data_IF_477178394495
#
_entry.id   IF_477178394495
#
_cell.length_a   1.000
_cell.length_b   1.000
_cell.length_c   1.000
_cell.angle_alpha   90.00
_cell.angle_beta   90.00
_cell.angle_gamma   90.00
#
_symmetry.space_group_name_H-M   'P 1'
#
loop_
_entity.id
_entity.type
_entity.pdbx_description
1 polymer ?
#
# COMPACT_ATOMS: atom_id res chain seq x y z
N UNK A 1 -40.04 -8.53 26.12
CA UNK A 1 -39.15 -7.22 25.55
C UNK A 1 -38.74 -7.88 23.89
N UNK A 2 -39.28 -7.67 23.05
CA UNK A 2 -38.11 -8.25 21.72
C UNK A 2 -37.44 -6.99 21.60
N UNK A 3 -36.32 -7.08 21.57
CA UNK A 3 -35.26 -6.25 21.18
C UNK A 3 -34.31 -7.15 19.96
N UNK A 4 -34.20 -6.62 19.02
CA UNK A 4 -33.80 -6.68 17.61
C UNK A 4 -32.26 -7.65 17.90
N UNK A 5 -32.15 -8.51 17.79
CA UNK A 5 -30.77 -9.59 17.42
C UNK A 5 -31.05 -9.15 15.77
N UNK A 6 -30.30 -8.13 15.53
CA UNK A 6 -29.59 -7.72 14.07
C UNK A 6 -28.22 -8.21 13.86
N UNK A 7 -28.24 -9.45 13.36
CA UNK A 7 -26.83 -9.44 12.70
C UNK A 7 -26.05 -8.61 12.06
N UNK A 8 -25.04 -8.66 12.11
CA UNK A 8 -23.74 -7.73 11.99
C UNK A 8 -22.89 -9.04 11.53
N UNK A 9 -23.37 -9.14 10.13
CA UNK A 9 -22.83 -10.20 9.41
C UNK A 9 -22.12 -9.63 8.13
N UNK A 10 -20.76 -8.72 8.85
CA UNK A 10 -20.06 -7.71 8.07
C UNK A 10 -19.36 -8.90 7.00
N UNK A 11 -19.64 -8.96 5.82
CA UNK A 11 -19.22 -9.91 4.73
C UNK A 11 -17.61 -9.43 4.71
N UNK A 12 -16.47 -9.96 5.66
CA UNK A 12 -15.54 -9.97 5.19
C UNK A 12 -15.00 -10.99 3.88
N UNK A 13 -14.94 -10.09 2.62
CA UNK A 13 -14.67 -10.34 1.38
C UNK A 13 -13.24 -9.72 1.54
N UNK A 14 -12.05 -10.43 2.25
CA UNK A 14 -10.73 -9.85 1.89
C UNK A 14 -10.12 -10.61 0.82
N UNK A 15 -10.48 -10.07 -0.14
CA UNK A 15 -9.38 -10.72 -1.33
C UNK A 15 -9.34 -8.88 -2.32
N UNK A 16 -8.34 -8.21 -1.86
CA UNK A 16 -8.60 -7.12 -2.38
C UNK A 16 -6.79 -6.78 -1.93
N UNK A 17 -6.25 -6.38 -3.63
CA UNK A 17 -4.72 -6.36 -3.69
C UNK A 17 -4.24 -5.01 -2.60
N UNK A 18 -5.15 -4.36 -2.36
CA UNK A 18 -5.10 -2.98 -1.41
C UNK A 18 -5.69 -3.57 -0.07
N UNK A 19 -5.52 -2.96 1.27
CA UNK A 19 -4.09 -2.58 1.50
C UNK A 19 -2.97 -3.64 1.45
N UNK A 20 -1.90 -3.51 0.53
CA UNK A 20 -1.18 -4.31 0.35
C UNK A 20 -0.21 -4.76 1.88
N UNK A 21 -0.32 -5.85 2.48
CA UNK A 21 -0.55 -6.12 3.67
C UNK A 21 1.63 -6.43 3.53
N UNK A 22 1.87 -6.75 2.36
CA UNK A 22 3.20 -6.81 2.10
C UNK A 22 3.78 -5.95 1.16
N UNK A 23 4.65 -4.89 1.76
CA UNK A 23 5.26 -3.94 0.72
C UNK A 23 6.33 -4.51 -0.30
N UNK A 24 6.24 -6.34 -0.45
CA UNK A 24 7.84 -6.87 -1.28
C UNK A 24 7.60 -7.11 -2.73
N UNK A 25 7.28 -5.85 -3.44
CA UNK A 25 8.21 -6.32 -5.04
C UNK A 25 9.55 -6.98 -4.88
N UNK A 26 9.76 -7.71 -5.03
CA UNK A 26 11.05 -8.60 -5.52
C UNK A 26 11.23 -8.51 -6.90
N UNK A 27 12.60 -7.98 -7.30
CA UNK A 27 12.76 -8.17 -8.26
C UNK A 27 13.41 -10.20 -8.78
N UNK A 28 12.17 -10.74 -9.10
CA UNK A 28 12.66 -12.27 -9.57
C UNK A 28 12.86 -12.81 -10.56
N UNK A 29 14.43 -13.53 -10.71
CA UNK A 29 14.93 -13.91 -11.98
C UNK A 29 15.92 -12.91 -12.35
N UNK A 30 16.19 -11.85 -11.77
CA UNK A 30 17.56 -11.23 -11.93
C UNK A 30 18.06 -11.23 -10.97
N UNK A 31 19.66 -10.56 -11.03
CA UNK A 31 20.50 -10.95 -9.94
C UNK A 31 20.44 -10.06 -9.33
N UNK A 32 19.28 -9.12 -9.16
CA UNK A 32 19.04 -8.52 -8.04
C UNK A 32 17.70 -8.60 -6.81
N UNK A 33 17.77 -10.16 -6.81
CA UNK A 33 16.67 -10.55 -6.35
C UNK A 33 16.46 -10.17 -4.49
N UNK A 34 17.71 -9.73 -4.10
CA UNK A 34 18.05 -9.83 -2.77
C UNK A 34 17.25 -8.53 -2.17
N UNK A 35 16.61 -7.66 -2.61
CA UNK A 35 16.49 -6.41 -2.13
C UNK A 35 14.53 -6.06 -2.22
N UNK A 36 14.04 -6.14 -0.91
CA UNK A 36 12.55 -5.64 -1.03
C UNK A 36 12.44 -5.04 0.38
N UNK A 37 11.18 -3.98 0.35
CA UNK A 37 10.92 -3.51 1.43
C UNK A 37 10.00 -3.68 2.52
N UNK A 38 9.70 -3.62 3.92
CA UNK A 38 9.37 -3.62 4.87
C UNK A 38 7.68 -4.01 4.74
N UNK A 39 7.48 -5.27 5.63
CA UNK A 39 6.30 -5.18 5.93
C UNK A 39 6.57 -5.01 7.80
N UNK A 40 5.75 -4.34 8.43
CA UNK A 40 5.60 -4.54 9.78
C UNK A 40 5.22 -5.84 10.92
N UNK A 41 5.73 -6.62 10.27
CA UNK A 41 5.01 -8.29 11.27
C UNK A 41 6.00 -8.68 11.90
N UNK A 42 5.87 -9.12 13.49
CA UNK A 42 7.16 -9.43 14.27
C UNK A 42 7.52 -10.88 13.45
N UNK A 43 6.79 -11.35 13.07
CA UNK A 43 7.37 -12.76 12.06
C UNK A 43 7.91 -12.30 10.86
N UNK A 44 8.24 -11.36 10.49
CA UNK A 44 8.98 -11.01 9.34
C UNK A 44 10.27 -9.88 9.32
N UNK A 45 11.18 -10.29 10.31
CA UNK A 45 11.76 -8.91 10.54
C UNK A 45 12.52 -8.61 9.10
N UNK A 46 12.28 -6.85 8.78
CA UNK A 46 12.54 -5.85 7.84
C UNK A 46 14.27 -6.40 7.33
N UNK A 47 14.38 -6.85 6.49
CA UNK A 47 15.76 -6.78 5.50
C UNK A 47 16.53 -5.67 5.58
N UNK A 48 18.19 -5.44 6.23
CA UNK A 48 18.71 -4.52 6.58
C UNK A 48 19.08 -4.11 5.26
N UNK A 49 18.97 -4.49 3.66
CA UNK A 49 19.08 -3.13 2.68
C UNK A 49 17.07 -3.47 1.59
N UNK A 50 16.98 -2.16 2.31
CA UNK A 50 16.10 -1.40 1.50
C UNK A 50 16.31 -1.42 -0.35
N UNK A 51 15.54 -1.15 -1.15
CA UNK A 51 15.87 -0.98 -2.74
C UNK A 51 16.07 -0.16 -2.55
N UNK A 52 16.49 1.04 -1.70
CA UNK A 52 16.81 2.18 -1.65
C UNK A 52 18.48 2.58 -2.31
N UNK A 53 19.06 0.79 -1.98
CA UNK A 53 20.54 1.04 -2.00
C UNK A 53 21.00 0.57 -3.77
N UNK A 54 20.31 0.33 -4.73
CA UNK A 54 19.99 -0.02 -5.96
C UNK A 54 20.23 1.43 -6.77
N UNK A 55 19.51 2.76 -6.17
CA UNK A 55 19.94 3.96 -6.79
C UNK A 55 20.59 4.59 -6.39
N UNK A 56 21.56 5.68 -7.10
CA UNK A 56 21.73 6.83 -6.60
C UNK A 56 21.07 8.33 -6.76
N UNK A 57 20.78 8.29 -5.28
CA UNK A 57 19.23 9.15 -5.23
C UNK A 57 20.36 10.74 -5.13
N UNK A 58 19.71 11.89 -5.73
CA UNK A 58 20.59 12.73 -5.37
C UNK A 58 20.47 13.37 -4.00
N UNK A 59 21.40 13.80 -2.99
CA UNK A 59 21.74 13.82 -1.70
C UNK A 59 20.94 15.10 -1.11
N UNK A 60 20.87 15.80 -2.06
CA UNK A 60 19.76 16.59 -1.39
C UNK A 60 18.14 17.46 -1.56
N UNK A 61 17.77 16.33 -2.67
CA UNK A 61 15.88 16.42 -2.79
C UNK A 61 16.02 14.64 -2.80
N UNK A 62 17.21 14.00 -2.80
CA UNK A 62 16.08 12.38 -2.73
C UNK A 62 15.31 11.96 -3.60
N UNK A 63 15.40 13.23 -5.23
CA UNK A 63 14.47 12.59 -5.92
C UNK A 63 15.11 11.31 -7.33
N UNK A 64 14.50 10.92 -8.06
CA UNK A 64 15.24 10.11 -9.17
C UNK A 64 13.98 9.60 -9.99
N UNK A 65 14.78 9.84 -11.22
CA UNK A 65 14.07 9.60 -12.69
C UNK A 65 13.23 8.38 -12.21
N UNK A 66 11.76 8.38 -12.77
CA UNK A 66 11.01 6.97 -12.14
C UNK A 66 9.88 6.93 -13.18
N UNK A 67 8.75 5.63 -14.18
CA UNK A 67 7.97 5.71 -14.57
C UNK A 67 7.01 5.37 -13.81
N UNK A 68 5.78 6.16 -13.12
CA UNK A 68 4.71 6.05 -12.44
C UNK A 68 3.31 4.97 -13.34
N UNK A 69 3.18 4.41 -13.07
CA UNK A 69 2.08 3.84 -13.43
C UNK A 69 0.85 3.50 -11.89
N UNK A 70 -0.16 4.01 -12.41
CA UNK A 70 -1.36 4.23 -11.82
C UNK A 70 -2.92 3.38 -12.09
N UNK A 71 -2.94 2.99 -11.24
CA UNK A 71 -3.95 1.55 -11.54
C UNK A 71 -5.27 2.19 -10.70
N UNK A 72 -6.26 2.00 -11.49
CA UNK A 72 -7.46 2.11 -10.54
C UNK A 72 -7.97 0.18 -10.06
N UNK A 73 -8.56 0.06 -8.93
CA UNK A 73 -8.86 -0.93 -8.61
C UNK A 73 -10.40 -0.98 -8.10
N UNK A 74 -11.01 -1.71 -9.38
CA UNK A 74 -12.22 -1.42 -9.05
C UNK A 74 -12.75 -2.72 -8.97
N UNK A 75 -14.06 -3.52 -9.44
CA UNK A 75 -14.35 -4.84 -9.40
C UNK A 75 -13.67 -5.46 -9.44
N UNK A 76 -12.57 -5.22 -10.79
CA UNK A 76 -11.85 -6.33 -11.65
C UNK A 76 -11.27 -7.08 -10.99
N UNK A 77 -10.48 -6.01 -9.73
CA UNK A 77 -9.08 -6.44 -9.02
C UNK A 77 -9.96 -7.30 -7.35
N UNK A 78 -11.05 -7.36 -7.33
CA UNK A 78 -11.30 -8.32 -6.33
C UNK A 78 -11.14 -9.48 -6.60
N UNK A 79 -10.58 -10.17 -7.70
CA UNK A 79 -10.61 -11.39 -7.87
C UNK A 79 -8.60 -11.37 -7.26
N UNK A 80 -8.14 -10.71 -7.25
CA UNK A 80 -6.99 -10.52 -7.28
C UNK A 80 -6.02 -10.19 -5.82
N UNK A 81 -5.59 -11.39 -5.14
CA UNK A 81 -5.48 -11.93 -3.37
C UNK A 81 -4.12 -10.83 -3.47
N UNK A 82 -3.08 -10.87 -4.70
CA UNK A 82 -1.88 -10.47 -4.63
C UNK A 82 -0.97 -9.06 -5.87
N UNK A 83 -0.32 -8.61 -6.07
CA UNK A 83 -0.05 -7.99 -7.27
C UNK A 83 0.75 -8.83 -7.68
N UNK A 84 -0.08 -8.77 -9.47
CA UNK A 84 0.49 -9.57 -10.42
C UNK A 84 1.82 -9.14 -10.95
N UNK A 85 2.80 -9.47 -10.44
CA UNK A 85 4.13 -8.72 -10.76
C UNK A 85 4.46 -9.57 -12.22
N UNK A 86 4.39 -10.44 -12.42
CA UNK A 86 5.06 -10.76 -13.66
C UNK A 86 4.50 -10.86 -14.89
N UNK A 87 3.22 -10.99 -15.00
CA UNK A 87 1.91 -10.19 -15.45
C UNK A 87 2.89 -8.86 -16.19
N UNK A 88 2.40 -7.98 -15.25
CA UNK A 88 2.98 -6.80 -15.35
C UNK A 88 4.24 -6.62 -16.31
N UNK A 89 5.71 -7.42 -15.54
CA UNK A 89 6.90 -7.22 -16.21
C UNK A 89 6.58 -7.79 -17.68
N UNK A 90 6.26 -8.67 -17.85
CA UNK A 90 5.51 -9.59 -18.63
C UNK A 90 5.33 -8.17 -20.27
N UNK A 91 3.72 -7.92 -19.94
CA UNK A 91 3.28 -6.84 -20.76
C UNK A 91 4.13 -5.38 -21.05
N UNK A 92 5.20 -4.94 -19.98
CA UNK A 92 5.79 -3.90 -20.02
C UNK A 92 7.15 -4.48 -20.51
N UNK A 93 7.68 -5.39 -20.63
CA UNK A 93 8.54 -6.15 -21.54
C UNK A 93 8.52 -6.20 -22.96
N UNK A 94 7.29 -6.59 -23.27
CA UNK A 94 7.20 -7.15 -24.80
C UNK A 94 6.95 -5.77 -24.99
N UNK A 95 6.05 -5.02 -24.50
CA UNK A 95 5.74 -3.69 -25.13
C UNK A 95 6.41 -2.66 -25.28
N UNK A 96 7.35 -2.65 -25.09
CA UNK A 96 8.68 -1.57 -24.83
C UNK A 96 9.94 -2.56 -25.79
N UNK A 97 9.86 -3.16 -25.90
CA UNK A 97 11.00 -4.62 -26.41
C UNK A 97 12.27 -4.47 -25.85
N UNK A 98 12.31 -4.38 -24.70
CA UNK A 98 12.99 -4.88 -23.75
C UNK A 98 13.29 -6.32 -23.02
N UNK A 99 14.43 -6.62 -22.34
CA UNK A 99 14.71 -7.57 -21.66
C UNK A 99 14.06 -7.22 -20.35
N UNK A 100 13.56 -8.96 -19.82
CA UNK A 100 12.73 -8.59 -18.50
C UNK A 100 13.82 -8.38 -17.22
N UNK A 101 14.97 -8.49 -17.37
CA UNK A 101 16.03 -8.21 -16.83
C UNK A 101 16.74 -6.98 -16.36
N UNK A 102 16.15 -5.91 -17.67
CA UNK A 102 16.19 -4.33 -17.90
C UNK A 102 15.28 -3.77 -17.16
N UNK A 103 14.25 -4.69 -16.85
CA UNK A 103 13.15 -3.88 -15.95
C UNK A 103 13.17 -3.92 -14.30
N UNK A 104 13.72 -2.87 -13.79
CA UNK A 104 13.63 -2.93 -12.35
C UNK A 104 12.66 -2.36 -12.14
N UNK A 105 11.64 -3.12 -10.94
CA UNK A 105 11.02 -2.54 -10.56
C UNK A 105 10.77 -1.41 -8.99
N UNK A 106 10.89 0.02 -9.20
CA UNK A 106 11.48 0.36 -7.61
C UNK A 106 10.44 0.48 -6.55
N UNK A 107 9.14 0.41 -6.97
CA UNK A 107 8.17 0.43 -5.92
C UNK A 107 6.87 0.16 -6.07
N UNK A 108 5.99 -0.19 -5.57
CA UNK A 108 4.82 -0.75 -5.58
C UNK A 108 3.94 -0.01 -4.32
N UNK A 109 2.87 1.10 -4.25
CA UNK A 109 2.15 1.00 -3.28
C UNK A 109 0.58 1.28 -3.68
N UNK A 110 -0.16 1.09 -2.43
CA UNK A 110 -1.60 1.47 -2.61
C UNK A 110 -1.96 3.01 -2.31
N UNK A 111 -0.69 3.63 -2.15
CA UNK A 111 -0.36 5.14 -1.15
C UNK A 111 -1.84 5.29 -0.18
N UNK A 112 -1.92 4.01 0.76
CA UNK A 112 -3.01 4.44 1.91
C UNK A 112 -4.51 4.49 1.09
N UNK A 113 -5.05 4.08 0.25
CA UNK A 113 -6.12 4.12 -0.34
C UNK A 113 -6.58 2.82 -0.87
N UNK A 114 -7.72 2.46 -0.76
CA UNK A 114 -8.00 0.73 -1.31
C UNK A 114 -8.34 0.60 -2.57
N UNK A 115 -8.65 2.12 -3.14
CA UNK A 115 -9.07 1.93 -4.84
C UNK A 115 -7.85 2.16 -5.81
N UNK A 116 -6.77 2.65 -5.46
CA UNK A 116 -5.51 3.09 -6.26
C UNK A 116 -4.11 1.90 -6.19
N UNK A 117 -3.46 1.92 -7.13
CA UNK A 117 -2.25 0.97 -6.90
C UNK A 117 -1.53 1.94 -8.00
N UNK A 118 0.00 2.37 -7.24
CA UNK A 118 1.06 3.23 -7.85
C UNK A 118 2.39 2.04 -8.11
N UNK A 119 2.75 1.94 -9.18
CA UNK A 119 3.86 1.50 -9.66
C UNK A 119 4.58 2.22 -10.10
N UNK A 120 6.08 1.85 -9.80
CA UNK A 120 6.99 2.62 -10.12
C UNK A 120 8.32 1.95 -10.60
N UNK A 121 8.86 2.18 -11.85
CA UNK A 121 9.85 1.24 -12.29
C UNK A 121 10.84 2.21 -13.58
N UNK A 122 11.96 1.91 -13.36
CA UNK A 122 13.46 2.35 -14.46
C UNK A 122 13.47 1.36 -15.67
N UNK A 123 14.00 1.70 -16.83
CA UNK A 123 14.77 0.42 -17.77
C UNK A 123 16.02 0.80 -17.86
N UNK A 124 16.76 0.03 -17.48
CA UNK A 124 18.38 -0.05 -18.01
C UNK A 124 18.79 0.21 -19.07
N UNK A 125 20.10 0.81 -19.70
CA UNK A 125 20.48 0.53 -20.82
C UNK A 125 21.03 -0.67 -20.97
N UNK A 126 21.06 -1.39 -22.07
CA UNK A 126 21.94 -2.74 -22.33
C UNK A 126 23.50 -2.54 -22.09
N UNK A 127 23.90 -1.32 -22.16
CA UNK A 127 25.61 -1.59 -22.09
C UNK A 127 25.81 -0.55 -20.14
N UNK A 128 24.66 -0.63 -19.67
CA UNK A 128 24.87 -0.10 -18.09
C UNK A 128 25.26 -1.35 -17.71
N UNK A 129 26.50 -1.13 -16.79
CA UNK A 129 27.51 -2.63 -16.19
C UNK A 129 26.13 -2.81 -15.04
N UNK A 130 26.05 -3.62 -15.09
CA UNK A 130 24.74 -4.45 -14.15
C UNK A 130 25.40 -5.24 -12.64
N UNK A 131 26.68 -4.97 -12.75
CA UNK A 131 27.32 -5.44 -11.50
C UNK A 131 27.75 -3.86 -10.65
N UNK A 132 27.30 -2.61 -11.04
CA UNK A 132 28.07 -1.53 -10.76
C UNK A 132 26.95 -0.90 -9.77
N UNK A 133 26.81 -1.21 -8.52
CA UNK A 133 25.86 -0.64 -7.77
C UNK A 133 26.14 0.56 -6.98
N UNK A 134 25.58 1.70 -6.75
CA UNK A 134 24.20 2.46 -7.14
C UNK A 134 23.90 2.86 -8.63
N UNK A 135 23.01 2.13 -9.20
CA UNK A 135 23.08 2.51 -10.72
C UNK A 135 22.51 4.08 -10.70
N UNK A 136 23.10 5.06 -11.66
CA UNK A 136 23.02 6.55 -11.82
C UNK A 136 22.12 6.43 -13.06
N UNK A 137 21.55 7.81 -12.73
CA UNK A 137 20.90 8.24 -14.41
C UNK A 137 21.21 7.92 -15.46
N UNK A 138 22.40 7.97 -16.13
CA UNK A 138 23.16 7.63 -16.97
C UNK A 138 22.97 6.78 -17.15
N UNK A 139 22.90 5.45 -16.62
CA UNK A 139 22.44 4.11 -16.51
C UNK A 139 21.22 3.84 -16.79
N UNK A 140 20.43 4.18 -17.15
CA UNK A 140 18.96 4.37 -17.29
C UNK A 140 18.36 4.87 -18.55
N UNK A 141 17.52 4.09 -19.46
CA UNK A 141 16.80 4.39 -20.41
C UNK A 141 15.75 5.97 -19.78
N UNK A 142 15.31 7.19 -20.59
CA UNK A 142 14.97 8.45 -19.72
C UNK A 142 13.31 8.06 -19.47
N UNK A 143 12.76 8.26 -18.61
CA UNK A 143 11.77 7.93 -18.23
C UNK A 143 10.57 9.04 -18.70
N UNK A 144 11.09 10.03 -19.62
CA UNK A 144 10.10 10.59 -20.41
C UNK A 144 9.62 10.16 -21.52
N UNK A 145 10.85 10.04 -21.46
CA UNK A 145 10.72 8.95 -23.54
C UNK A 145 10.00 7.58 -23.18
N UNK A 146 9.91 7.27 -21.93
CA UNK A 146 9.47 5.61 -21.79
C UNK A 146 7.54 6.00 -21.72
N UNK A 147 7.38 6.97 -20.62
CA UNK A 147 6.02 7.01 -20.09
C UNK A 147 5.59 7.83 -21.51
N UNK A 148 6.09 8.31 -22.65
CA UNK A 148 5.83 8.79 -23.95
C UNK A 148 5.10 7.79 -24.57
N UNK A 149 6.35 6.80 -24.79
CA UNK A 149 5.99 5.85 -25.87
C UNK A 149 4.58 5.22 -24.99
N UNK A 150 4.85 4.63 -23.81
CA UNK A 150 3.58 3.93 -23.34
C UNK A 150 1.75 4.55 -23.51
N UNK A 151 2.18 5.99 -23.39
CA UNK A 151 1.22 6.96 -23.70
C UNK A 151 0.30 6.15 -25.20
N UNK A 152 1.11 6.52 -26.20
CA UNK A 152 0.89 6.38 -27.64
C UNK A 152 0.74 4.47 -27.59
N UNK A 153 0.61 3.95 -26.72
CA UNK A 153 0.88 2.67 -26.99
C UNK A 153 -0.98 2.00 -26.65
N UNK A 154 -1.79 2.39 -27.30
CA UNK A 154 -3.38 2.79 -26.50
C UNK A 154 -3.76 1.02 -26.42
N UNK A 155 -2.82 0.06 -26.29
CA UNK A 155 -2.92 -1.65 -25.52
C UNK A 155 -3.11 -1.26 -23.99
N UNK A 156 -2.11 -0.56 -23.78
CA UNK A 156 -1.42 -0.15 -22.09
C UNK A 156 -2.71 0.09 -21.64
N UNK A 157 -3.95 0.49 -22.03
CA UNK A 157 -5.25 0.96 -21.44
C UNK A 157 -5.36 -0.06 -20.02
N UNK A 158 -4.70 -1.39 -20.39
CA UNK A 158 -5.03 -2.68 -19.40
C UNK A 158 -4.15 -3.56 -19.21
N UNK A 159 -3.16 -3.57 -18.09
CA UNK A 159 -1.69 -4.33 -17.62
C UNK A 159 -2.65 -4.85 -16.37
N UNK A 160 -2.00 -6.40 -16.57
CA UNK A 160 -2.47 -7.50 -15.52
C UNK A 160 -3.70 -7.78 -15.31
N UNK A 161 -4.42 -7.44 -16.26
CA UNK A 161 -6.13 -7.18 -15.65
C UNK A 161 -6.26 -5.99 -14.93
N UNK A 162 -5.83 -4.98 -14.59
CA UNK A 162 -6.11 -3.67 -13.92
C UNK A 162 -5.65 -2.59 -14.82
N UNK A 163 -6.72 -1.79 -15.05
CA UNK A 163 -7.14 -0.78 -15.78
C UNK A 163 -6.00 0.51 -15.36
N UNK A 164 -5.45 1.27 -16.54
CA UNK A 164 -4.33 1.92 -15.95
C UNK A 164 -4.94 3.47 -16.20
N UNK A 165 -5.23 3.90 -15.18
CA UNK A 165 -5.44 5.29 -14.99
C UNK A 165 -4.74 6.41 -15.89
N UNK A 166 -3.04 6.36 -15.11
CA UNK A 166 -2.44 6.94 -15.53
C UNK A 166 -0.98 6.66 -15.83
N UNK A 167 -0.33 7.06 -16.43
CA UNK A 167 1.43 6.81 -16.85
C UNK A 167 1.92 8.24 -17.02
N UNK A 168 3.17 8.38 -16.01
CA UNK A 168 3.86 9.38 -15.63
C UNK A 168 5.37 9.04 -15.83
N UNK A 169 5.93 10.45 -15.97
CA UNK A 169 7.09 10.40 -15.75
C UNK A 169 7.73 11.14 -14.13
N UNK A 170 8.08 10.86 -13.00
CA UNK A 170 8.23 11.22 -12.13
C UNK A 170 9.72 11.52 -11.54
N UNK A 171 10.16 12.49 -11.22
CA UNK A 171 11.14 12.46 -10.03
C UNK A 171 11.12 11.62 -8.65
N UNK A 172 10.14 12.16 -7.88
CA UNK A 172 9.53 11.96 -6.78
C UNK A 172 9.33 9.92 -6.72
N UNK A 173 9.79 9.39 -6.30
CA UNK A 173 9.55 8.20 -5.47
C UNK A 173 8.49 7.86 -4.28
N UNK A 174 7.69 7.06 -4.68
CA UNK A 174 6.55 6.78 -3.37
C UNK A 174 7.59 6.53 -2.41
N UNK A 175 6.69 7.35 -0.99
CA UNK A 175 7.30 6.56 0.18
C UNK A 175 6.95 5.11 0.14
N UNK A 176 7.93 4.72 0.95
CA UNK A 176 7.79 3.02 1.70
C UNK A 176 6.62 2.86 2.88
N UNK A 177 7.07 3.93 3.52
CA UNK A 177 6.64 4.03 4.84
C UNK A 177 5.23 4.72 4.55
N UNK A 178 3.85 3.98 4.42
CA UNK A 178 3.03 4.57 4.92
C UNK A 178 2.68 5.14 6.35
N UNK A 179 2.41 6.31 6.17
CA UNK A 179 1.68 6.70 7.89
C UNK A 179 0.83 6.53 7.88
N UNK A 180 -0.31 5.53 8.19
CA UNK A 180 -1.54 4.98 8.46
C UNK A 180 -2.63 6.04 9.25
N UNK A 181 -3.96 6.60 7.86
CA UNK A 181 -4.07 7.52 9.19
C UNK A 181 -4.71 7.40 10.33
N UNK A 182 -4.18 7.77 11.24
CA UNK A 182 -4.54 7.39 12.59
C UNK A 182 -6.43 7.90 13.03
N UNK A 183 -7.25 7.99 11.47
CA UNK A 183 -8.02 8.96 12.03
C UNK A 183 -9.32 7.55 12.10
N UNK A 184 -8.82 6.64 11.82
CA UNK A 184 -10.13 5.49 12.22
C UNK A 184 -9.87 5.06 13.55
N UNK A 185 -8.58 4.78 13.87
CA UNK A 185 -8.03 4.42 15.13
C UNK A 185 -8.72 5.70 16.34
N UNK A 186 -8.03 6.84 15.83
CA UNK A 186 -9.45 7.85 16.88
C UNK A 186 -10.30 7.67 16.70
N UNK A 187 -11.14 7.82 15.66
CA UNK A 187 -12.82 7.58 15.63
C UNK A 187 -13.48 6.38 16.05
N UNK A 188 -12.63 5.47 16.24
CA UNK A 188 -12.96 4.35 17.12
C UNK A 188 -12.56 4.38 19.11
N UNK A 189 -11.62 5.44 18.88
CA UNK A 189 -10.99 5.68 20.26
C UNK A 189 -12.11 6.31 20.70
N UNK A 190 -12.58 7.56 20.01
CA UNK A 190 -13.38 7.98 20.82
C UNK A 190 -14.91 7.42 20.98
N UNK A 191 -15.57 6.75 19.78
CA UNK A 191 -16.70 5.48 20.66
C UNK A 191 -16.96 5.22 21.28
N UNK A 192 -15.64 4.14 21.75
CA UNK A 192 -15.44 3.66 23.01
C UNK A 192 -15.58 4.56 23.93
N UNK A 193 -14.27 5.20 24.05
CA UNK A 193 -14.51 6.81 24.97
C UNK A 193 -15.73 7.09 25.79
N UNK A 194 -16.54 7.43 24.52
CA UNK A 194 -18.22 7.68 24.65
C UNK A 194 -19.05 6.94 25.61
N UNK A 195 -19.32 5.80 24.95
CA UNK A 195 -19.77 4.24 25.70
C UNK A 195 -19.16 3.99 26.83
N UNK A 196 -18.04 4.03 27.10
CA UNK A 196 -17.88 3.84 28.44
C UNK A 196 -17.74 4.96 29.38
N UNK A 197 -17.81 6.11 28.67
CA UNK A 197 -18.47 7.54 29.72
C UNK A 197 -19.58 6.96 30.00
N UNK A 198 -20.53 7.04 29.29
CA UNK A 198 -22.09 6.48 29.20
C UNK A 198 -22.30 5.47 30.41
N UNK A 199 -21.53 4.45 30.27
CA UNK A 199 -21.63 3.33 31.09
C UNK A 199 -21.10 3.60 32.61
N UNK A 200 -19.99 4.52 32.73
CA UNK A 200 -19.24 5.07 34.06
C UNK A 200 -20.22 5.53 34.57
N UNK A 201 -21.16 6.84 33.86
CA UNK A 201 -22.38 7.90 34.49
C UNK A 201 -23.58 6.88 34.85
N UNK A 202 -23.90 6.14 34.28
CA UNK A 202 -25.06 5.10 34.52
C UNK A 202 -25.07 4.54 35.81
N UNK A 203 -23.58 4.28 35.89
CA UNK A 203 -23.19 2.94 37.00
C UNK A 203 -23.48 3.64 38.39
N UNK A 204 -22.88 4.71 38.26
CA UNK A 204 -22.68 6.42 39.64
C UNK A 204 -24.08 6.35 39.81
N UNK A 205 -24.69 6.40 39.11
CA UNK A 205 -26.22 6.93 39.08
C UNK A 205 -27.07 5.60 39.50
N UNK A 206 -26.93 4.71 39.45
CA UNK A 206 -27.51 3.32 39.60
C UNK A 206 -26.85 3.20 41.41
N UNK A 207 -25.27 3.57 41.52
CA UNK A 207 -25.23 2.87 42.98
C UNK A 207 -25.84 4.30 43.93
N UNK A 208 -25.22 5.54 43.56
CA UNK A 208 -26.43 6.61 43.73
C UNK A 208 -27.66 6.42 44.31
N UNK A 209 -28.45 6.21 43.36
CA UNK A 209 -30.12 5.45 43.75
C UNK A 209 -29.92 4.57 44.70
N UNK A 210 -29.37 3.53 44.55
CA UNK A 210 -29.13 2.34 45.68
C UNK A 210 -28.67 2.84 46.47
N UNK A 211 -27.71 3.68 47.46
CA UNK A 211 -27.67 4.01 48.51
C UNK A 211 -29.14 5.13 49.74
N UNK A 212 -29.64 5.77 47.96
CA UNK A 212 -31.13 6.05 48.71
C UNK A 212 -32.06 5.15 49.61
N UNK A 213 -32.48 3.99 48.54
CA UNK A 213 -33.02 3.21 48.70
C UNK A 213 -32.88 2.55 50.02
N UNK A 214 -31.66 2.13 50.48
CA UNK A 214 -31.05 1.30 51.27
C UNK A 214 -31.02 2.25 52.57
N UNK A 215 -30.80 3.43 52.78
CA UNK A 215 -30.73 4.73 53.84
C UNK A 215 -32.61 4.55 54.22
N UNK A 216 -33.24 4.96 53.40
CA UNK A 216 -34.14 4.96 53.44
C UNK A 216 -35.00 3.52 54.17
N UNK A 217 -34.82 2.78 53.78
CA UNK A 217 -35.33 1.51 54.63
C UNK A 217 -34.92 0.67 55.98
N UNK A 218 -33.53 1.61 56.01
CA UNK A 218 -32.84 1.45 57.66
C UNK A 218 -33.63 2.22 58.69
N UNK A 219 -33.95 3.94 57.84
CA UNK A 219 -34.60 4.25 58.81
C UNK A 219 -36.15 4.21 58.93
N UNK A 220 -36.67 3.15 58.32
CA UNK A 220 -38.13 2.60 58.84
C UNK A 220 -38.15 1.53 59.62
N UNK A 221 -37.00 0.89 60.07
CA UNK A 221 -37.26 0.04 61.12
C UNK A 221 -36.56 0.34 62.65
#
# INVERSE_FOLDING_TARGET
>A
MRFLVVLLVIPFTMAAICPMEKHQVCNIGTDLACTCAVSESEESPIPEASCNAFIARDLETGNFPAVSVEFNIDDDAEGLDEWPEAEFREKITSSLRVDDNDLIILRANCKGTDDSLTVQFVILKKDANATNYPYQVDDLIDSESIATRMKAMGHLSQIANLDVDSIESTEELIDIEYDPSNVELALKTFAFGVVFGIFFVMGILKLRKGNNEYNDDLQKA
#
